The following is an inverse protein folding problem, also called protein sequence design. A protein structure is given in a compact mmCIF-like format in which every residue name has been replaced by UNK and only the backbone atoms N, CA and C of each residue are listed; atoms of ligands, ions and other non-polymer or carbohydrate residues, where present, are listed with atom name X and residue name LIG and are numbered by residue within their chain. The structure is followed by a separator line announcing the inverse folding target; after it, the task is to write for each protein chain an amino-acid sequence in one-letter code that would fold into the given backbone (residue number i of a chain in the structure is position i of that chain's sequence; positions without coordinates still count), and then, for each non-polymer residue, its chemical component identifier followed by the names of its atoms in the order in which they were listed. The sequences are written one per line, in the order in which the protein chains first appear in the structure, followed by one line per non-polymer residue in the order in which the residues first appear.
data_IF_084046553368
#
_entry.id   IF_084046553368
#
_cell.length_a   1.000
_cell.length_b   1.000
_cell.length_c   1.000
_cell.angle_alpha   90.00
_cell.angle_beta   90.00
_cell.angle_gamma   90.00
#
_symmetry.space_group_name_H-M   'P 1'
#
loop_
_entity.id
_entity.type
_entity.pdbx_description
1 polymer ?
#
# COMPACT_ATOMS: atom_id res chain seq x y z
N UNK A 1 7.49 8.38 4.38
CA UNK A 1 6.56 9.86 3.86
C UNK A 1 6.95 11.12 3.57
N UNK A 2 6.80 11.15 4.97
CA UNK A 2 7.35 12.55 5.30
C UNK A 2 8.17 13.51 4.35
N UNK A 3 9.42 12.83 4.10
CA UNK A 3 10.36 12.97 2.90
C UNK A 3 9.95 12.96 1.92
N UNK A 4 9.23 12.59 0.99
CA UNK A 4 8.52 12.90 -0.01
C UNK A 4 7.51 13.63 0.04
N UNK A 5 6.98 14.29 0.85
CA UNK A 5 6.20 15.15 1.15
C UNK A 5 6.76 16.76 0.96
N UNK A 6 7.78 16.27 1.57
CA UNK A 6 8.60 17.70 1.49
C UNK A 6 9.13 18.54 0.60
N UNK A 7 8.90 17.53 -0.29
CA UNK A 7 9.46 17.81 -2.06
C UNK A 7 8.68 18.54 -2.88
N UNK A 8 8.55 19.34 -3.97
CA UNK A 8 8.35 20.08 -4.55
C UNK A 8 7.39 18.97 -5.27
N UNK A 9 6.09 19.01 -6.23
CA UNK A 9 5.55 18.07 -7.38
C UNK A 9 6.14 17.92 -8.51
N UNK A 10 6.85 19.47 -8.88
CA UNK A 10 7.73 19.33 -9.84
C UNK A 10 9.21 19.60 -9.31
N UNK A 11 10.36 18.88 -10.86
CA UNK A 11 11.83 19.19 -10.38
C UNK A 11 12.07 18.47 -8.82
N UNK A 12 11.53 17.34 -7.82
CA UNK A 12 11.29 17.07 -6.78
C UNK A 12 13.10 16.55 -6.23
N UNK A 13 13.95 16.09 -7.17
CA UNK A 13 14.93 15.97 -6.87
C UNK A 13 15.16 14.32 -6.29
N UNK A 14 16.07 14.24 -5.15
CA UNK A 14 16.52 13.03 -4.96
C UNK A 14 16.22 12.95 -3.14
N UNK A 15 15.40 11.57 -2.92
CA UNK A 15 15.96 11.58 -1.37
C UNK A 15 16.86 10.14 -1.25
N UNK A 16 17.80 10.24 -0.45
CA UNK A 16 18.83 9.38 -0.37
C UNK A 16 18.33 8.54 0.99
N UNK A 17 17.42 7.49 0.65
CA UNK A 17 17.43 6.18 1.94
C UNK A 17 18.56 5.79 2.46
N UNK A 18 18.67 6.24 3.69
CA UNK A 18 19.93 5.59 4.63
C UNK A 18 20.01 3.78 4.37
N UNK A 19 21.21 3.17 5.08
CA UNK A 19 21.61 2.15 5.55
C UNK A 19 20.53 1.57 6.54
N UNK A 20 19.35 0.46 6.83
CA UNK A 20 18.77 0.26 7.38
C UNK A 20 17.75 -0.66 6.96
N UNK A 21 16.81 -1.51 7.81
CA UNK A 21 15.40 -2.11 7.26
C UNK A 21 14.52 -1.24 7.82
N UNK A 22 13.42 -1.00 7.25
CA UNK A 22 12.36 0.01 7.11
C UNK A 22 11.33 -1.18 7.42
N UNK A 23 10.61 -1.36 8.07
CA UNK A 23 9.44 -1.66 8.01
C UNK A 23 8.02 -1.01 8.03
N UNK A 24 7.29 -1.07 6.93
CA UNK A 24 6.37 -0.56 6.54
C UNK A 24 4.91 -1.01 6.74
N UNK A 25 4.65 -0.42 7.90
CA UNK A 25 2.95 -0.54 8.04
C UNK A 25 1.68 0.12 6.68
N UNK A 26 2.32 1.30 6.05
CA UNK A 26 1.86 1.86 5.28
C UNK A 26 2.37 2.29 3.61
N UNK A 27 2.26 2.34 2.87
CA UNK A 27 3.15 2.40 1.34
C UNK A 27 3.47 4.33 1.78
N UNK A 28 4.81 4.01 1.25
CA UNK A 28 5.69 5.43 0.83
C UNK A 28 4.92 5.96 -0.78
N UNK A 29 3.92 6.92 -0.58
CA UNK A 29 3.39 7.04 -1.51
C UNK A 29 3.58 8.42 -2.32
N UNK A 30 3.90 7.78 -3.81
CA UNK A 30 4.35 9.07 -4.33
C UNK A 30 3.50 9.41 -5.39
N UNK A 31 2.49 10.87 -5.06
CA UNK A 31 1.67 11.37 -5.98
C UNK A 31 1.84 12.44 -5.87
N UNK A 32 1.71 12.44 -7.79
CA UNK A 32 1.59 13.92 -8.75
C UNK A 32 3.11 14.19 -8.27
N UNK A 33 4.06 13.82 -8.50
CA UNK A 33 5.62 13.99 -8.79
C UNK A 33 5.96 13.70 -9.62
N UNK A 34 7.06 14.69 -10.60
CA UNK A 34 8.33 14.52 -11.35
C UNK A 34 9.62 15.10 -10.91
N UNK A 35 10.38 14.02 -11.67
CA UNK A 35 11.76 14.15 -11.49
C UNK A 35 12.26 13.93 -10.22
N UNK A 36 11.47 12.56 -9.77
CA UNK A 36 11.88 11.88 -8.52
C UNK A 36 13.05 10.97 -8.34
N UNK A 37 13.77 10.55 -7.66
CA UNK A 37 14.88 9.83 -7.45
C UNK A 37 14.32 9.19 -5.90
N UNK A 38 14.15 8.13 -5.87
CA UNK A 38 14.22 7.76 -4.19
C UNK A 38 15.48 6.39 -4.27
N UNK A 39 16.53 6.54 -3.85
CA UNK A 39 17.82 5.90 -4.27
C UNK A 39 17.92 5.20 -2.62
N UNK A 40 18.49 4.54 -2.74
CA UNK A 40 19.22 3.59 -1.07
C UNK A 40 20.70 3.51 -1.49
N UNK A 41 20.86 2.60 -0.82
CA UNK A 41 22.49 2.54 -0.56
C UNK A 41 22.98 0.87 -0.72
N UNK A 42 22.31 0.31 -1.91
CA UNK A 42 22.73 -1.33 -2.15
C UNK A 42 21.39 -1.88 -1.20
N UNK A 43 21.97 -3.13 -1.08
CA UNK A 43 21.29 -4.27 -0.34
C UNK A 43 20.89 -3.75 1.40
N UNK A 44 22.07 -2.77 1.59
CA UNK A 44 21.80 -2.28 2.99
C UNK A 44 20.82 -1.54 3.10
N UNK A 45 19.81 -0.96 2.50
CA UNK A 45 19.01 -0.29 2.53
C UNK A 45 17.49 -1.27 1.92
N UNK A 46 16.51 -1.77 2.98
CA UNK A 46 15.78 -2.55 3.02
C UNK A 46 14.44 -2.28 3.04
N UNK A 47 13.04 -2.05 2.49
CA UNK A 47 12.62 -1.65 2.56
C UNK A 47 11.29 -3.03 2.57
N UNK A 48 10.70 -3.41 3.95
CA UNK A 48 10.06 -4.19 4.56
C UNK A 48 8.50 -4.11 4.79
N UNK A 49 7.45 -4.57 3.90
CA UNK A 49 6.11 -4.70 4.05
C UNK A 49 6.10 -5.11 5.51
N UNK A 50 4.77 -4.36 6.55
CA UNK A 50 5.14 -5.06 7.42
C UNK A 50 4.14 -6.47 7.56
N UNK A 51 4.10 -7.03 8.63
CA UNK A 51 3.04 -8.46 8.67
C UNK A 51 1.59 -8.21 8.26
N UNK A 52 0.53 -9.03 7.58
CA UNK A 52 -0.76 -8.89 7.48
C UNK A 52 -1.11 -8.52 8.57
N UNK A 53 -2.59 -7.71 8.75
CA UNK A 53 -3.25 -7.35 9.87
C UNK A 53 -4.18 -7.78 8.96
N UNK A 54 -5.30 -8.80 9.51
CA UNK A 54 -6.40 -9.15 9.12
C UNK A 54 -7.94 -9.10 10.24
N UNK A 55 -8.94 -9.05 9.85
CA UNK A 55 -10.24 -9.04 10.66
C UNK A 55 -11.64 -9.67 9.45
N UNK A 56 -12.29 -9.96 10.25
CA UNK A 56 -13.42 -9.97 9.58
C UNK A 56 -13.83 -8.93 9.72
N UNK A 57 -15.55 -9.02 8.64
CA UNK A 57 -16.51 -7.91 8.95
C UNK A 57 -17.30 -8.33 10.10
N UNK A 58 -17.68 -7.40 10.80
CA UNK A 58 -18.97 -7.99 11.80
C UNK A 58 -20.00 -7.32 11.34
N UNK A 59 -20.68 -6.82 10.19
CA UNK A 59 -21.48 -6.43 9.60
C UNK A 59 -21.58 -6.30 7.80
N UNK A 60 -22.37 -6.49 7.25
CA UNK A 60 -22.64 -6.52 6.02
C UNK A 60 -22.44 -4.97 5.48
N UNK A 61 -21.46 -5.32 4.44
CA UNK A 61 -20.89 -3.92 4.13
C UNK A 61 -21.75 -3.44 2.48
N UNK A 62 -22.51 -2.83 2.17
CA UNK A 62 -23.64 -2.60 1.21
C UNK A 62 -22.30 -1.70 0.21
N UNK A 63 -22.73 -2.04 -1.23
CA UNK A 63 -22.32 -1.56 -1.91
C UNK A 63 -23.13 0.08 -2.01
N UNK A 64 -21.66 0.97 -2.73
CA UNK A 64 -21.95 2.79 -2.47
C UNK A 64 -21.71 3.02 -0.88
N UNK A 65 -21.65 3.00 -0.06
CA UNK A 65 -21.10 2.87 1.15
C UNK A 65 -19.63 3.03 1.63
N UNK A 66 -18.96 3.42 2.72
CA UNK A 66 -17.88 3.90 2.83
C UNK A 66 -17.45 2.91 4.08
N UNK A 67 -18.13 2.55 4.76
CA UNK A 67 -17.99 2.17 6.51
C UNK A 67 -18.16 0.57 5.87
N UNK A 68 -17.27 0.02 6.82
CA UNK A 68 -17.12 -1.39 7.02
C UNK A 68 -16.91 -1.62 8.26
N UNK A 69 -17.84 -2.17 9.31
CA UNK A 69 -17.16 -2.53 10.31
C UNK A 69 -16.44 -4.41 10.41
N UNK A 70 -15.52 -4.06 11.14
CA UNK A 70 -14.59 -5.20 11.42
C UNK A 70 -14.80 -5.54 13.06
N UNK A 71 -14.13 -7.25 13.52
CA UNK A 71 -14.34 -7.33 14.15
C UNK A 71 -13.40 -6.40 15.99
N UNK A 72 -12.09 -5.61 14.93
CA UNK A 72 -11.32 -5.22 15.82
C UNK A 72 -10.80 -3.92 14.83
N UNK A 73 -11.13 -2.84 14.84
CA UNK A 73 -10.54 -1.74 14.15
C UNK A 73 -9.34 -1.13 14.83
N UNK A 74 -9.44 -1.59 15.98
CA UNK A 74 -7.52 -0.94 16.87
C UNK A 74 -6.63 -1.44 15.99
N UNK A 75 -6.64 -2.70 15.13
CA UNK A 75 -5.79 -3.01 14.47
C UNK A 75 -5.38 -2.42 13.15
N UNK A 76 -5.65 -1.65 12.52
CA UNK A 76 -5.97 -0.78 11.38
C UNK A 76 -4.99 0.58 11.57
N UNK A 77 -5.12 1.31 10.71
CA UNK A 77 -4.53 3.08 10.75
C UNK A 77 -5.17 3.43 9.59
N UNK A 78 -5.29 4.66 9.61
CA UNK A 78 -5.73 5.76 8.79
C UNK A 78 -4.76 5.47 7.66
N UNK A 79 -4.80 6.25 6.31
CA UNK A 79 -3.69 6.05 5.18
C UNK A 79 -3.49 4.33 4.77
N UNK A 80 -3.76 3.48 5.44
CA UNK A 80 -3.37 1.78 5.03
C UNK A 80 -4.37 1.57 3.69
N UNK A 81 -3.74 1.01 2.56
CA UNK A 81 -4.20 0.39 1.29
C UNK A 81 -5.19 -0.97 2.24
N UNK A 82 -5.89 -1.45 2.46
CA UNK A 82 -7.18 -2.84 2.44
C UNK A 82 -7.57 -2.90 1.20
N UNK A 83 -7.62 -4.73 1.59
CA UNK A 83 -8.41 -5.16 0.37
C UNK A 83 -9.61 -5.68 1.15
N UNK A 84 -10.65 -5.35 1.05
CA UNK A 84 -12.44 -6.08 1.60
C UNK A 84 -12.47 -6.88 0.28
N UNK A 85 -12.70 -8.02 1.02
CA UNK A 85 -12.85 -10.01 -0.36
C UNK A 85 -14.17 -10.12 0.77
N UNK A 86 -14.61 -11.05 0.04
CA UNK A 86 -15.26 -11.81 0.47
C UNK A 86 -15.55 -13.16 -0.44
N UNK A 87 -16.03 -13.97 -0.58
CA UNK A 87 -16.05 -15.46 -1.46
C UNK A 87 -16.04 -14.68 -2.84
N UNK A 88 -16.64 -14.04 -3.19
CA UNK A 88 -17.02 -13.60 -4.47
C UNK A 88 -16.50 -12.35 -5.37
N UNK A 89 -16.56 -11.06 -4.23
CA UNK A 89 -15.71 -10.23 -4.29
C UNK A 89 -14.65 -9.73 -3.53
N UNK A 90 -13.76 -8.80 -4.05
CA UNK A 90 -12.44 -7.95 -3.74
C UNK A 90 -12.59 -6.83 -4.38
N UNK A 91 -11.96 -5.67 -3.80
CA UNK A 91 -11.82 -4.64 -3.81
C UNK A 91 -10.18 -4.20 -3.38
N UNK A 92 -9.27 -2.87 -3.49
CA UNK A 92 -8.55 -2.10 -2.88
C UNK A 92 -8.86 -1.07 -2.39
N UNK A 93 -9.15 -0.42 -1.40
CA UNK A 93 -9.08 1.04 -0.60
C UNK A 93 -8.10 1.33 0.10
N UNK A 94 -8.79 2.73 0.93
CA UNK A 94 -7.58 3.36 1.50
C UNK A 94 -8.65 3.63 2.84
N UNK A 95 -8.03 3.20 4.44
CA UNK A 95 -8.52 3.94 5.14
C UNK A 95 -8.32 5.31 5.21
N UNK A 96 -9.72 5.98 5.08
CA UNK A 96 -9.49 7.58 5.52
C UNK A 96 -9.69 8.06 6.96
N UNK A 97 -10.32 7.09 7.81
CA UNK A 97 -10.62 7.04 9.00
C UNK A 97 -10.99 5.92 10.23
N UNK A 98 -10.44 5.99 11.11
CA UNK A 98 -11.06 4.85 12.08
C UNK A 98 -11.88 5.20 13.51
N UNK A 99 -13.44 4.80 13.55
CA UNK A 99 -14.16 5.35 14.68
C UNK A 99 -14.37 4.04 15.55
N UNK A 100 -14.10 3.61 16.68
CA UNK A 100 -13.70 2.23 17.28
C UNK A 100 -13.77 1.05 16.01
N UNK A 101 -14.71 0.07 15.37
CA UNK A 101 -14.50 -0.72 14.85
C UNK A 101 -15.08 -0.65 13.52
N UNK A 102 -15.18 0.74 12.98
CA UNK A 102 -15.44 0.91 12.06
C UNK A 102 -14.65 1.59 11.10
N UNK A 103 -13.70 1.23 9.92
CA UNK A 103 -13.56 1.67 9.09
C UNK A 103 -14.18 2.56 8.23
N UNK A 104 -13.56 3.97 7.69
CA UNK A 104 -14.45 4.18 7.09
C UNK A 104 -13.32 4.55 5.56
N UNK A 105 -14.18 4.20 4.74
CA UNK A 105 -12.84 3.97 3.38
C UNK A 105 -12.79 5.63 2.36
N UNK A 106 -11.64 5.68 1.79
CA UNK A 106 -11.75 7.07 1.07
C UNK A 106 -12.60 7.46 0.23
N UNK A 107 -12.60 5.98 -0.69
CA UNK A 107 -14.07 5.41 -1.95
C UNK A 107 -15.02 4.53 -1.63
N UNK A 108 -15.99 4.97 -2.25
CA UNK A 108 -17.31 3.95 -2.06
C UNK A 108 -17.09 2.81 -2.20
N UNK A 109 -17.63 1.49 -1.62
CA UNK A 109 -17.17 0.16 -1.75
C UNK A 109 -17.93 -0.04 -3.49
N UNK A 110 -17.40 -0.81 -4.31
CA UNK A 110 -18.05 -1.24 -5.49
C UNK A 110 -19.36 -2.36 -5.64
N UNK A 111 -18.72 -2.76 -5.06
CA UNK A 111 -19.86 -4.91 -4.58
C UNK A 111 -20.05 -4.18 -2.87
N UNK A 112 -21.09 -5.26 -2.85
CA UNK A 112 -21.56 -5.43 -1.08
C UNK A 112 -20.68 -6.83 -0.92
N UNK A 113 -20.51 -6.31 0.31
CA UNK A 113 -19.87 -7.74 1.36
C UNK A 113 -20.41 -8.07 2.18
N UNK A 114 -20.21 -9.58 2.40
CA UNK A 114 -21.38 -9.88 3.81
C UNK A 114 -20.73 -10.92 4.50
N UNK A 115 -21.16 -11.09 5.65
CA UNK A 115 -20.41 -11.67 6.69
C UNK A 115 -20.52 -13.12 6.15
N UNK A 116 -21.65 -13.66 5.32
CA UNK A 116 -22.38 -14.84 5.18
C UNK A 116 -21.73 -15.47 3.82
N UNK A 117 -20.54 -14.54 3.33
CA UNK A 117 -19.31 -14.87 2.34
C UNK A 117 -18.00 -14.84 2.87
N UNK A 118 -18.27 -15.04 4.35
CA UNK A 118 -16.82 -15.15 4.79
C UNK A 118 -15.65 -13.46 4.12
N UNK A 119 -16.77 -12.42 4.37
CA UNK A 119 -16.68 -10.85 4.33
C UNK A 119 -14.95 -10.86 5.20
N UNK A 120 -13.71 -10.50 4.78
CA UNK A 120 -12.65 -9.50 5.92
C UNK A 120 -11.99 -8.53 5.40
N UNK A 121 -11.48 -8.01 5.93
CA UNK A 121 -10.43 -6.93 5.71
C UNK A 121 -9.19 -6.96 6.24
N UNK A 122 -7.88 -6.74 5.25
CA UNK A 122 -6.48 -6.55 5.56
C UNK A 122 -5.68 -6.08 4.69
N UNK A 123 -4.59 -5.47 5.43
CA UNK A 123 -3.42 -4.89 4.66
C UNK A 123 -3.23 -5.11 3.45
N UNK A 124 -3.09 -4.84 2.39
CA UNK A 124 -3.07 -5.16 1.21
C UNK A 124 -1.63 -4.16 0.40
N UNK A 125 -0.86 -3.31 0.88
CA UNK A 125 -0.38 -2.23 0.17
C UNK A 125 0.97 -2.96 -0.22
N UNK A 126 1.91 -2.12 -1.38
CA UNK A 126 3.22 -2.29 -1.41
C UNK A 126 4.06 -1.51 -0.83
N UNK A 127 5.03 -2.00 -0.98
CA UNK A 127 6.50 -0.82 -0.40
C UNK A 127 6.05 0.59 -0.93
N UNK A 128 5.99 0.90 -2.27
CA UNK A 128 6.22 2.22 -2.82
C UNK A 128 4.96 2.20 -3.61
N UNK A 129 4.00 2.96 -3.90
CA UNK A 129 2.92 3.29 -4.24
C UNK A 129 2.61 4.60 -4.88
N UNK A 130 3.38 4.42 -6.39
CA UNK A 130 3.55 5.65 -7.19
C UNK A 130 1.65 6.08 -8.06
N UNK A 131 1.69 6.99 -7.85
CA UNK A 131 -0.12 7.44 -8.56
C UNK A 131 -0.24 8.68 -8.85
N UNK A 132 -1.52 9.20 -9.18
CA UNK A 132 -1.95 10.39 -10.15
C UNK A 132 -1.00 10.50 -11.14
N UNK A 133 -0.65 11.83 -11.29
CA UNK A 133 0.07 12.28 -12.28
C UNK A 133 1.71 12.09 -12.59
N UNK A 134 1.90 10.99 -11.99
CA UNK A 134 3.60 11.09 -11.41
C UNK A 134 4.16 10.77 -12.77
N UNK A 135 5.57 11.39 -12.72
CA UNK A 135 6.33 10.79 -14.20
C UNK A 135 7.90 11.17 -14.07
N UNK A 136 8.52 10.15 -14.78
CA UNK A 136 9.85 9.94 -14.15
C UNK A 136 10.63 9.63 -13.12
N UNK A 137 9.73 8.95 -12.46
CA UNK A 137 9.96 8.90 -10.88
C UNK A 137 10.97 7.18 -11.14
N UNK A 138 12.14 7.57 -10.27
CA UNK A 138 13.24 6.66 -10.19
C UNK A 138 13.52 5.98 -8.88
N UNK A 139 13.00 4.61 -8.56
CA UNK A 139 13.40 3.83 -7.81
C UNK A 139 14.62 2.71 -7.85
N UNK A 140 15.80 3.20 -7.19
CA UNK A 140 17.08 2.48 -7.73
C UNK A 140 17.63 2.19 -6.20
N UNK A 141 19.15 0.78 -6.30
CA UNK A 141 19.70 0.48 -5.51
C UNK A 141 19.24 0.50 -3.88
N UNK A 142 17.84 -0.12 -3.84
CA UNK A 142 17.60 -0.79 -2.68
C UNK A 142 17.23 -2.43 -2.68
N UNK A 143 16.70 -3.07 -1.80
CA UNK A 143 16.05 -3.82 -1.51
C UNK A 143 14.44 -3.56 -1.54
N UNK A 144 13.81 -4.52 -1.89
CA UNK A 144 12.15 -4.24 -1.43
C UNK A 144 11.85 -5.77 -1.33
N UNK A 145 11.52 -5.99 0.22
CA UNK A 145 10.61 -7.00 1.09
C UNK A 145 9.49 -7.24 0.79
N UNK A 146 8.56 -7.61 0.14
CA UNK A 146 7.15 -7.85 0.04
C UNK A 146 6.75 -8.46 1.26
N UNK A 147 7.41 -9.01 1.98
CA UNK A 147 6.95 -10.04 2.87
C UNK A 147 6.01 -11.38 2.50
N UNK A 148 6.14 -12.00 1.40
CA UNK A 148 4.87 -12.78 0.65
C UNK A 148 5.03 -13.99 1.72
N UNK A 149 5.49 -14.27 2.70
CA UNK A 149 4.99 -15.30 3.26
C UNK A 149 4.37 -15.60 3.99
N UNK A 150 3.63 -13.87 4.54
CA UNK A 150 3.04 -12.89 5.72
C UNK A 150 1.58 -12.14 4.85
N UNK A 151 1.88 -12.34 3.85
CA UNK A 151 0.88 -11.27 3.02
C UNK A 151 0.54 -11.95 1.85
N UNK A 152 -1.10 -11.95 1.61
CA UNK A 152 -2.06 -12.82 0.92
C UNK A 152 -2.22 -12.68 -0.97
N UNK A 153 -1.49 -11.21 -0.93
CA UNK A 153 -1.24 -11.01 -2.37
C UNK A 153 0.64 -10.61 -2.41
N UNK A 154 1.26 -11.80 -2.89
CA UNK A 154 2.92 -11.78 -3.24
C UNK A 154 2.75 -10.65 -4.24
N UNK A 155 2.42 -9.83 -3.68
CA UNK A 155 3.11 -8.87 -5.38
C UNK A 155 4.02 -8.01 -4.71
N UNK A 156 4.93 -8.07 -5.67
CA UNK A 156 6.64 -7.42 -5.52
C UNK A 156 6.32 -5.77 -5.26
N UNK A 157 6.57 -5.36 -3.75
CA UNK A 157 6.48 -3.84 -3.88
C UNK A 157 6.33 -2.36 -4.15
N UNK A 158 5.20 -2.85 -5.46
CA UNK A 158 5.16 -2.02 -6.27
C UNK A 158 4.00 -1.95 -7.22
N UNK A 159 2.88 -1.34 -7.36
CA UNK A 159 1.76 -1.27 -8.31
C UNK A 159 2.00 -0.21 -9.39
N UNK A 160 1.89 -0.15 -10.51
CA UNK A 160 2.14 0.75 -11.29
C UNK A 160 0.72 0.35 -12.02
N UNK A 161 -0.23 1.43 -11.45
CA UNK A 161 -1.60 1.44 -11.80
C UNK A 161 -1.29 2.61 -12.97
N UNK A 162 -1.70 2.28 -14.28
CA UNK A 162 -1.29 3.03 -15.47
C UNK A 162 -0.24 3.66 -15.70
N UNK A 163 1.06 3.30 -15.36
CA UNK A 163 1.97 4.91 -15.81
C UNK A 163 3.49 3.71 -15.76
N UNK A 164 3.22 2.69 -16.70
CA UNK A 164 5.13 2.26 -17.25
C UNK A 164 5.40 2.99 -18.39
N UNK A 165 4.57 3.79 -19.00
CA UNK A 165 4.86 4.43 -20.25
C UNK A 165 5.65 5.93 -19.76
N UNK A 166 5.43 6.06 -18.86
CA UNK A 166 5.79 7.53 -18.70
C UNK A 166 7.49 7.61 -18.02
N UNK A 167 8.04 6.56 -18.07
CA UNK A 167 9.58 7.08 -17.52
C UNK A 167 9.47 6.76 -16.30
N UNK A 168 8.47 5.96 -15.56
CA UNK A 168 8.95 5.37 -14.12
C UNK A 168 9.68 3.98 -13.91
N UNK A 169 10.67 4.25 -13.59
CA UNK A 169 11.67 3.31 -13.52
C UNK A 169 11.81 2.59 -11.91
N UNK A 170 11.61 0.93 -11.94
CA UNK A 170 12.28 0.08 -10.62
C UNK A 170 12.87 -0.38 -11.11
N UNK A 171 14.69 -0.63 -10.62
CA UNK A 171 15.71 -1.08 -10.08
C UNK A 171 16.45 -1.17 -8.82
N UNK A 172 15.67 -2.03 -8.56
CA UNK A 172 15.63 -2.54 -6.71
C UNK A 172 15.87 -4.05 -6.74
N UNK A 173 16.12 -4.70 -6.28
CA UNK A 173 16.77 -6.17 -5.67
C UNK A 173 15.14 -6.15 -5.18
N UNK A 174 14.26 -7.58 -5.65
CA UNK A 174 13.10 -8.13 -5.06
C UNK A 174 13.49 -8.95 -4.06
N UNK A 175 13.84 -9.03 -3.15
CA UNK A 175 13.67 -10.46 -2.49
C UNK A 175 12.30 -11.24 -2.57
N UNK A 176 12.25 -12.12 -3.41
CA UNK A 176 11.03 -12.88 -2.84
C UNK A 176 11.89 -14.09 -2.19
N UNK A 177 11.29 -14.09 -0.86
CA UNK A 177 11.45 -15.04 0.48
C UNK A 177 10.37 -16.60 -0.98
N UNK A 178 11.62 -17.32 -1.12
CA UNK A 178 11.19 -18.98 -1.39
C UNK A 178 10.02 -19.56 -0.96
N UNK A 179 9.43 -20.29 -1.31
CA UNK A 179 8.17 -21.24 -0.94
C UNK A 179 8.86 -22.29 0.06
#
# INVERSE_FOLDING_TARGET
QEAVDALPTTHAGEILVKGGEYVLSKAVTVKDREDLVIRGVGEATRLKVANKVQELIANDAASGQKNVTVAAGSSFQAGQHLCVRDDTHWEVNVVASIAGDVLAMENNLANTYEVADNGRVYTCHSAIYVTGTSKKVKITNLTIDGNRTNQEFGRTGYYPNEHQGDGIRLSATTEDCAV
#
